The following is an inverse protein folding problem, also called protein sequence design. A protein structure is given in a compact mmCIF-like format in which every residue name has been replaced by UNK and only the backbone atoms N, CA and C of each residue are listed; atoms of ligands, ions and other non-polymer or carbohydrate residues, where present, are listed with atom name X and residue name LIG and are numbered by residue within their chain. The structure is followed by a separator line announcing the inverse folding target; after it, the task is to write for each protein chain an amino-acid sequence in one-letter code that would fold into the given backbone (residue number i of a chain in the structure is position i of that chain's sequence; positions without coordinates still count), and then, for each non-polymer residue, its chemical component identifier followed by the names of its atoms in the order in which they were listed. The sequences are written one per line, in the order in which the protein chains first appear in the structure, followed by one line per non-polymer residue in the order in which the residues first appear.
data_IF_586308346320
#
_entry.id   IF_586308346320
#
_cell.length_a   1.000
_cell.length_b   1.000
_cell.length_c   1.000
_cell.angle_alpha   90.00
_cell.angle_beta   90.00
_cell.angle_gamma   90.00
#
_symmetry.space_group_name_H-M   'P 1'
#
loop_
_entity.id
_entity.type
_entity.pdbx_description
1 polymer ?
#
# COMPACT_ATOMS: atom_id res chain seq x y z
N UNK A 1 -2.48 11.82 1.05
CA UNK A 1 -2.33 10.12 0.74
C UNK A 1 -3.28 9.67 0.23
N UNK A 2 -3.20 9.09 -0.49
CA UNK A 2 -4.86 7.75 -1.14
C UNK A 2 -4.78 7.24 -0.21
N UNK A 3 -6.34 6.82 0.24
CA UNK A 3 -6.57 5.46 0.94
C UNK A 3 -6.60 4.31 0.40
N UNK A 4 -5.86 2.98 1.28
CA UNK A 4 -6.05 2.18 0.11
C UNK A 4 -7.23 1.75 -0.01
N UNK A 5 -7.04 0.94 -1.31
CA UNK A 5 -8.96 0.34 -1.63
C UNK A 5 -9.32 -0.57 -1.69
N UNK A 6 -10.39 -0.99 -0.81
CA UNK A 6 -11.22 -2.12 -0.16
C UNK A 6 -11.65 -2.72 -1.99
N UNK A 7 -11.27 -3.95 -2.10
CA UNK A 7 -11.61 -4.67 -3.37
C UNK A 7 -12.53 -5.92 -3.20
N UNK A 8 -12.70 -6.57 -3.88
CA UNK A 8 -13.61 -7.90 -3.94
C UNK A 8 -12.53 -8.97 -3.24
N UNK A 9 -11.13 -8.33 -3.85
CA UNK A 9 -9.88 -9.81 -3.83
C UNK A 9 -9.61 -9.45 -2.00
N UNK A 10 -9.63 -8.41 -1.67
CA UNK A 10 -9.87 -7.86 0.11
C UNK A 10 -9.62 -9.27 0.84
N UNK A 11 -8.71 -10.15 1.34
CA UNK A 11 -9.23 -11.01 2.41
C UNK A 11 -9.15 -10.38 4.01
N UNK A 12 -8.01 -9.69 4.36
CA UNK A 12 -7.82 -9.03 5.74
C UNK A 12 -8.21 -7.11 5.31
N UNK A 13 -8.18 -7.04 6.57
CA UNK A 13 -7.74 -5.73 7.45
C UNK A 13 -6.72 -5.72 7.93
N UNK A 14 -5.25 -4.77 7.91
CA UNK A 14 -4.76 -4.89 9.12
C UNK A 14 -4.67 -3.21 9.87
N UNK A 15 -5.43 -3.19 11.30
CA UNK A 15 -5.21 -2.45 11.77
C UNK A 15 -4.01 -1.61 12.54
N UNK A 16 -4.37 -0.91 13.44
CA UNK A 16 -3.23 -0.24 13.55
C UNK A 16 -2.09 -1.38 14.52
N UNK A 17 -0.70 -1.17 14.77
CA UNK A 17 0.11 -1.95 15.20
C UNK A 17 -0.31 -1.92 17.09
N UNK A 18 0.18 -2.65 17.82
CA UNK A 18 -0.04 -3.18 19.41
C UNK A 18 0.52 -1.70 20.03
N UNK A 19 1.36 -1.04 19.56
CA UNK A 19 1.85 0.12 20.36
C UNK A 19 1.65 1.41 19.74
N UNK A 20 0.63 1.61 18.79
CA UNK A 20 0.12 2.58 17.99
C UNK A 20 -0.29 3.42 19.02
N UNK A 21 0.34 4.98 19.21
CA UNK A 21 -0.40 6.01 19.34
C UNK A 21 -0.79 7.49 18.75
N UNK A 22 -1.94 7.49 18.81
CA UNK A 22 -2.62 8.55 17.83
C UNK A 22 -2.69 9.68 18.14
N UNK A 23 -1.91 10.22 19.37
CA UNK A 23 -1.95 11.28 19.74
C UNK A 23 -0.20 12.06 19.22
N UNK A 24 0.38 10.52 18.75
CA UNK A 24 1.82 11.22 18.53
C UNK A 24 2.04 10.71 16.98
N UNK A 25 1.28 9.69 16.72
CA UNK A 25 1.29 9.12 14.98
C UNK A 25 0.42 9.35 14.06
N UNK A 26 -1.17 9.84 14.88
CA UNK A 26 -2.47 10.10 13.92
C UNK A 26 -2.92 9.03 13.85
N UNK A 27 -4.16 9.51 13.57
CA UNK A 27 -4.89 8.31 13.09
C UNK A 27 -4.58 6.88 12.14
N UNK A 28 -4.26 5.77 12.49
CA UNK A 28 -4.54 4.48 11.84
C UNK A 28 -5.67 4.55 11.14
N UNK A 29 -5.24 4.37 9.84
CA UNK A 29 -6.32 3.75 8.67
C UNK A 29 -5.94 2.33 8.35
N UNK A 30 -7.11 1.70 8.32
CA UNK A 30 -6.72 -0.08 8.17
C UNK A 30 -6.70 -0.28 6.91
N UNK A 31 -5.64 -1.14 6.76
CA UNK A 31 -5.09 -1.02 5.31
C UNK A 31 -5.84 -2.86 5.01
N UNK A 32 -6.70 -2.43 4.09
CA UNK A 32 -7.27 -3.76 3.30
C UNK A 32 -6.06 -4.58 2.44
N UNK A 33 -6.04 -5.62 2.80
CA UNK A 33 -5.33 -6.34 2.00
C UNK A 33 -5.67 -7.74 1.45
N UNK A 34 -5.18 -7.85 0.34
CA UNK A 34 -5.32 -9.64 0.03
C UNK A 34 -4.15 -10.83 0.97
N UNK A 35 -4.57 -11.52 1.17
CA UNK A 35 -3.61 -12.74 1.31
C UNK A 35 -3.07 -13.77 0.75
N UNK A 36 -2.02 -13.92 -0.43
CA UNK A 36 -1.99 -15.23 -1.76
C UNK A 36 -0.89 -16.10 -0.51
N UNK A 37 -1.27 -17.41 0.13
CA UNK A 37 -0.63 -17.73 1.10
C UNK A 37 0.00 -18.97 -0.04
N UNK A 38 -0.29 -19.02 -1.18
CA UNK A 38 0.07 -19.71 -2.36
C UNK A 38 1.20 -19.15 -2.55
N UNK A 39 1.64 -17.90 -2.98
CA UNK A 39 2.93 -17.63 -2.92
C UNK A 39 3.48 -16.63 -2.30
N UNK A 40 3.05 -16.61 -1.42
CA UNK A 40 3.55 -15.76 0.43
C UNK A 40 3.85 -14.41 0.38
N UNK A 41 2.42 -13.80 -0.39
CA UNK A 41 2.66 -12.42 -1.03
C UNK A 41 1.45 -11.68 0.23
N UNK A 42 1.56 -10.75 0.05
CA UNK A 42 0.32 -9.71 0.56
C UNK A 42 0.13 -8.37 -0.45
N UNK A 43 -0.49 -7.99 -0.90
CA UNK A 43 -0.95 -7.20 -1.37
C UNK A 43 -2.62 -6.26 -0.81
N UNK A 44 -1.91 -4.99 -1.79
CA UNK A 44 -2.97 -3.48 -1.41
C UNK A 44 -2.81 -3.21 -2.35
N UNK A 45 -4.27 -2.44 -2.78
CA UNK A 45 -4.43 -1.16 -4.07
C UNK A 45 -4.48 0.05 -3.71
N UNK A 46 -4.05 0.46 -4.15
CA UNK A 46 -4.01 2.18 -4.54
C UNK A 46 -4.56 3.04 -5.72
N UNK A 47 -5.42 3.50 -5.95
CA UNK A 47 -5.62 4.41 -7.08
C UNK A 47 -5.15 5.46 -7.24
N UNK A 48 -4.52 5.70 -8.07
CA UNK A 48 -3.84 7.12 -8.66
C UNK A 48 -4.96 8.16 -8.56
N UNK A 49 -4.31 9.11 -8.09
CA UNK A 49 -5.66 10.35 -8.90
C UNK A 49 -5.47 11.40 -9.78
N UNK A 50 -6.08 12.15 -10.56
CA UNK A 50 -5.63 12.54 -11.62
C UNK A 50 -4.33 13.28 -11.71
N UNK A 51 -3.98 13.74 -10.57
CA UNK A 51 -2.67 14.74 -9.90
C UNK A 51 -1.48 13.73 -9.57
N UNK A 52 -1.99 12.95 -9.25
CA UNK A 52 -0.93 11.60 -8.87
C UNK A 52 -0.29 11.15 -10.48
N UNK A 53 -0.98 10.81 -11.36
CA UNK A 53 -0.91 10.44 -12.65
C UNK A 53 -0.05 10.96 -13.48
N UNK A 54 -0.54 12.47 -13.22
CA UNK A 54 0.16 13.80 -13.64
C UNK A 54 1.53 13.91 -13.30
N UNK A 55 1.80 13.77 -11.51
CA UNK A 55 3.27 13.60 -11.43
C UNK A 55 4.07 12.30 -12.05
N UNK A 56 3.76 11.38 -11.90
CA UNK A 56 4.07 9.91 -12.37
C UNK A 56 4.44 10.22 -14.01
N UNK A 57 3.87 11.11 -14.89
CA UNK A 57 4.15 10.91 -16.05
C UNK A 57 5.04 12.03 -16.18
N UNK A 58 5.37 13.22 -15.29
CA UNK A 58 6.72 14.29 -14.84
C UNK A 58 7.64 13.16 -14.14
N UNK A 59 7.67 12.20 -13.93
CA UNK A 59 8.88 11.49 -13.65
C UNK A 59 9.03 11.84 -12.64
N UNK A 60 8.18 11.95 -11.65
CA UNK A 60 8.09 12.54 -10.23
C UNK A 60 8.14 11.42 -9.25
N UNK A 61 9.11 11.13 -8.71
CA UNK A 61 9.10 9.59 -7.52
C UNK A 61 7.84 9.30 -6.69
N UNK A 62 7.73 7.94 -6.72
CA UNK A 62 6.58 7.41 -5.90
C UNK A 62 7.31 6.93 -4.52
N UNK A 63 6.65 7.57 -3.41
CA UNK A 63 7.32 7.75 -1.57
C UNK A 63 6.33 6.52 -1.07
N UNK A 64 6.85 5.19 -1.13
CA UNK A 64 6.33 4.03 0.00
C UNK A 64 6.89 4.64 1.38
N UNK A 65 5.68 4.81 2.24
CA UNK A 65 6.13 4.97 3.73
C UNK A 65 5.67 3.81 4.51
N UNK A 66 6.14 3.28 5.83
CA UNK A 66 5.92 1.90 6.01
C UNK A 66 6.33 2.55 7.43
N UNK A 67 5.26 2.40 8.70
CA UNK A 67 5.08 2.15 9.84
C UNK A 67 5.34 1.51 10.76
N UNK A 68 6.38 1.02 11.48
CA UNK A 68 6.33 -0.21 12.37
C UNK A 68 7.57 -0.66 12.95
N UNK A 69 8.09 -1.33 13.95
CA UNK A 69 9.37 -2.41 14.13
C UNK A 69 9.61 -3.09 13.08
N UNK A 70 8.40 -3.88 12.09
CA UNK A 70 8.75 -4.62 10.82
C UNK A 70 7.76 -4.06 10.04
N UNK A 71 8.26 -4.40 8.84
CA UNK A 71 7.26 -4.33 7.68
C UNK A 71 7.27 -6.01 6.60
N UNK A 72 6.30 -5.89 6.54
CA UNK A 72 6.07 -7.22 5.63
C UNK A 72 6.85 -7.02 4.22
N UNK A 73 6.77 -8.09 3.15
CA UNK A 73 7.09 -7.65 2.03
C UNK A 73 6.26 -6.82 0.76
N UNK A 74 6.60 -5.93 0.16
CA UNK A 74 6.46 -5.16 -0.53
C UNK A 74 6.92 -5.10 -2.19
N UNK A 75 5.51 -5.16 -3.17
CA UNK A 75 5.99 -4.76 -3.89
C UNK A 75 4.78 -3.83 -5.03
N UNK A 76 5.53 -3.14 -5.64
CA UNK A 76 4.76 -2.23 -6.64
C UNK A 76 5.16 -2.05 -8.07
N UNK A 77 4.44 -2.39 -9.09
CA UNK A 77 5.02 -1.83 -10.62
C UNK A 77 3.69 -1.42 -11.39
N UNK A 78 4.43 -0.91 -12.51
CA UNK A 78 3.73 -0.20 -13.68
C UNK A 78 4.77 -1.02 -15.21
N UNK A 79 3.73 -1.82 -16.06
CA UNK A 79 5.14 -2.31 -17.04
C UNK A 79 4.26 -2.03 -18.64
N UNK A 80 5.14 -2.08 -19.50
CA UNK A 80 5.12 -1.64 -20.81
C UNK A 80 5.35 -3.16 -21.43
N UNK A 81 6.24 -4.00 -20.86
CA UNK A 81 6.63 -5.52 -21.23
C UNK A 81 7.30 -5.88 -20.14
N UNK A 82 7.99 -7.47 -20.10
CA UNK A 82 8.39 -8.52 -19.35
C UNK A 82 9.37 -8.92 -19.31
N UNK A 83 10.28 -8.59 -18.25
CA UNK A 83 11.57 -9.89 -17.89
C UNK A 83 12.93 -8.66 -18.64
N UNK A 84 13.86 -8.84 -17.83
CA UNK A 84 15.45 -8.81 -17.74
C UNK A 84 15.86 -9.68 -17.13
#
# INVERSE_FOLDING_TARGET
MMPPLKTRHTTAVLGAPVDWDPAKQGECFGLPVHRDDLNGRWLSWYQPTEQDIANILAGVPIRLSVYGPGHPPVAIAVTASTEG
#
